data_IF_255412271172
#
_entry.id   IF_255412271172
#
_cell.length_a   1.000
_cell.length_b   1.000
_cell.length_c   1.000
_cell.angle_alpha   90.00
_cell.angle_beta   90.00
_cell.angle_gamma   90.00
#
_symmetry.space_group_name_H-M   'P 1'
#
loop_
_entity.id
_entity.type
_entity.pdbx_description
1 polymer ?
#
# COMPACT_ATOMS: atom_id res chain seq x y z
N UNK A 1 -15.17 23.53 2.19
CA UNK A 1 -14.15 22.63 1.79
C UNK A 1 -13.10 22.82 2.60
N UNK A 2 -12.76 21.72 3.24
CA UNK A 2 -11.61 21.59 4.21
C UNK A 2 -10.21 22.05 3.16
N UNK A 3 -9.50 23.19 3.53
CA UNK A 3 -8.20 23.09 2.74
C UNK A 3 -7.09 22.21 3.43
N UNK A 4 -6.77 21.52 2.59
CA UNK A 4 -5.29 20.55 2.62
C UNK A 4 -4.31 21.77 2.81
N UNK A 5 -3.25 22.53 4.20
CA UNK A 5 -2.26 23.09 3.93
C UNK A 5 -1.07 22.75 4.87
N UNK A 6 0.18 22.97 4.55
CA UNK A 6 1.31 22.66 4.60
C UNK A 6 1.50 23.48 5.92
N UNK A 7 1.30 22.97 7.51
CA UNK A 7 1.87 23.28 8.40
C UNK A 7 2.92 23.68 8.81
N UNK A 8 4.05 22.54 8.26
CA UNK A 8 5.60 22.48 8.90
C UNK A 8 5.97 21.70 7.85
N UNK A 9 7.54 21.73 7.67
CA UNK A 9 7.87 21.49 6.96
C UNK A 9 9.81 21.57 7.11
N UNK A 10 10.26 19.50 7.28
CA UNK A 10 11.44 19.53 8.18
C UNK A 10 12.41 18.79 7.08
N UNK A 11 13.67 19.07 6.84
CA UNK A 11 14.50 18.31 6.78
C UNK A 11 14.82 16.48 6.92
N UNK A 12 14.44 15.42 6.50
CA UNK A 12 14.65 14.24 6.63
C UNK A 12 13.60 13.32 7.15
N UNK A 13 13.46 11.88 7.65
CA UNK A 13 12.72 11.18 7.98
C UNK A 13 12.97 10.44 9.04
N UNK A 14 11.73 9.49 9.05
CA UNK A 14 11.86 9.11 10.62
C UNK A 14 11.87 9.29 11.81
N UNK A 15 11.99 8.83 12.85
CA UNK A 15 11.36 9.18 14.15
C UNK A 15 12.19 10.66 14.42
N UNK A 16 12.94 11.20 14.29
CA UNK A 16 13.35 12.73 14.51
C UNK A 16 12.86 13.65 13.56
N UNK A 17 12.16 12.93 12.42
CA UNK A 17 11.10 14.31 11.67
C UNK A 17 10.33 14.35 12.36
N UNK A 18 9.37 12.97 12.45
CA UNK A 18 8.23 13.26 13.67
C UNK A 18 8.58 14.26 14.99
N UNK A 19 9.37 13.43 15.65
CA UNK A 19 9.48 14.37 16.32
C UNK A 19 9.56 15.83 16.81
N UNK A 20 10.46 16.54 15.95
CA UNK A 20 10.50 18.16 14.96
C UNK A 20 8.88 18.22 14.74
N UNK A 21 8.11 17.45 14.27
CA UNK A 21 6.65 18.31 13.90
C UNK A 21 6.04 18.14 15.30
N UNK A 22 6.20 17.07 16.53
CA UNK A 22 5.75 17.30 17.78
C UNK A 22 5.87 18.75 18.32
N UNK A 23 7.40 19.03 18.24
CA UNK A 23 7.61 20.77 18.95
C UNK A 23 7.11 21.40 18.15
N UNK A 24 7.10 21.10 17.02
CA UNK A 24 6.46 22.67 16.02
C UNK A 24 5.03 22.56 16.83
N UNK A 25 4.30 21.68 16.64
CA UNK A 25 3.12 21.93 16.85
C UNK A 25 2.66 22.02 18.63
N UNK A 26 3.32 21.60 19.19
CA UNK A 26 3.97 22.08 20.79
C UNK A 26 4.16 23.38 21.02
N UNK A 27 4.62 24.24 20.19
CA UNK A 27 4.96 25.62 19.92
C UNK A 27 4.06 26.55 19.75
N UNK A 28 3.20 25.89 18.86
CA UNK A 28 2.03 26.27 17.98
C UNK A 28 0.85 26.29 18.87
N UNK A 29 0.66 25.57 20.45
CA UNK A 29 0.12 25.60 21.46
C UNK A 29 -1.15 24.06 21.38
N UNK A 30 -1.12 23.29 20.49
CA UNK A 30 -1.14 22.01 20.19
C UNK A 30 -0.46 21.04 20.84
N UNK A 31 -1.68 20.48 21.76
CA UNK A 31 -0.99 19.29 23.14
C UNK A 31 -0.76 17.90 21.55
N UNK A 32 -0.34 16.85 22.32
CA UNK A 32 -0.20 15.60 21.39
C UNK A 32 -1.13 14.76 21.49
N UNK A 33 -2.41 15.14 22.43
CA UNK A 33 -3.67 14.32 22.77
C UNK A 33 -4.58 14.53 21.94
N UNK A 34 -4.14 15.69 21.07
CA UNK A 34 -5.30 16.46 20.05
C UNK A 34 -5.12 15.90 18.55
N UNK A 35 -4.22 15.47 18.65
CA UNK A 35 -3.72 14.40 17.24
C UNK A 35 -4.54 12.99 17.27
N UNK A 36 -5.56 13.25 16.63
CA UNK A 36 -6.48 11.69 16.97
C UNK A 36 -5.73 10.73 15.71
N UNK A 37 -5.45 10.67 14.79
CA UNK A 37 -4.46 10.47 13.51
C UNK A 37 -3.38 10.86 12.90
N UNK A 38 -2.85 9.58 12.33
CA UNK A 38 -1.73 10.40 11.23
C UNK A 38 -1.10 9.45 10.25
N UNK A 39 -1.74 9.60 9.12
CA UNK A 39 -1.31 9.05 8.49
C UNK A 39 0.48 8.96 7.59
N UNK A 40 0.46 8.03 7.14
CA UNK A 40 2.36 8.10 6.99
C UNK A 40 2.65 7.11 6.10
N UNK A 41 4.31 6.50 5.86
CA UNK A 41 4.30 5.62 5.49
C UNK A 41 4.97 4.59 6.05
N UNK A 42 4.79 3.37 5.88
CA UNK A 42 4.81 2.07 6.65
C UNK A 42 6.65 1.72 6.42
N UNK A 43 6.96 2.97 7.73
CA UNK A 43 8.35 2.76 8.08
C UNK A 43 8.59 2.89 9.29
N UNK A 44 9.40 1.28 10.09
CA UNK A 44 9.43 1.38 11.49
C UNK A 44 10.30 2.24 12.00
N UNK A 45 10.68 3.48 11.29
CA UNK A 45 11.14 4.72 11.98
C UNK A 45 10.25 5.64 12.54
N UNK A 46 9.41 5.71 11.30
CA UNK A 46 8.06 6.74 11.35
C UNK A 46 7.23 6.45 12.60
N UNK A 47 6.76 5.23 12.50
CA UNK A 47 6.19 4.51 13.37
C UNK A 47 6.03 4.53 15.13
N UNK A 48 7.49 4.12 15.06
CA UNK A 48 8.27 4.45 16.34
C UNK A 48 7.98 6.01 17.01
N UNK A 49 8.28 6.70 16.21
CA UNK A 49 8.47 8.26 16.06
C UNK A 49 7.14 8.94 16.56
N UNK A 50 5.88 8.35 15.68
CA UNK A 50 4.80 8.62 16.18
C UNK A 50 4.04 7.91 17.36
N UNK A 51 4.54 6.95 18.10
CA UNK A 51 4.34 6.32 18.92
C UNK A 51 4.70 7.02 20.19
N UNK A 52 5.91 7.61 20.01
CA UNK A 52 6.66 8.40 21.10
C UNK A 52 6.47 9.78 21.16
N UNK A 53 5.82 9.99 20.25
CA UNK A 53 5.41 11.65 19.70
C UNK A 53 3.47 11.74 20.18
N UNK A 54 2.94 10.97 19.67
CA UNK A 54 1.85 11.43 19.90
C UNK A 54 1.04 9.72 20.08
N UNK A 55 1.23 9.43 21.29
CA UNK A 55 0.70 7.86 22.00
C UNK A 55 -0.82 8.02 21.87
N UNK A 56 -1.23 8.84 21.94
CA UNK A 56 -3.05 8.45 21.58
C UNK A 56 -3.21 8.22 20.31
N UNK A 57 -2.76 8.92 19.23
CA UNK A 57 -2.62 8.68 17.67
C UNK A 57 -3.19 7.10 17.04
N UNK A 58 -4.02 7.19 16.57
CA UNK A 58 -4.22 6.29 15.35
C UNK A 58 -3.08 6.38 14.45
N UNK A 59 -2.76 4.91 13.98
CA UNK A 59 -2.34 5.27 12.61
C UNK A 59 -2.83 4.24 11.66
N UNK A 60 -3.61 4.65 10.72
CA UNK A 60 -4.60 4.51 9.84
C UNK A 60 -3.32 4.09 8.61
N UNK A 61 -3.75 2.90 7.90
CA UNK A 61 -3.53 2.26 6.75
C UNK A 61 -2.92 3.62 5.75
N UNK A 62 -2.06 4.07 5.01
CA UNK A 62 -2.34 5.40 4.11
C UNK A 62 -2.11 4.19 2.55
N UNK A 63 -3.25 4.35 2.00
CA UNK A 63 -3.85 3.53 1.18
C UNK A 63 -2.98 3.77 -0.40
N UNK A 64 -2.36 4.41 -0.39
CA UNK A 64 -1.49 5.47 -1.35
C UNK A 64 -0.23 4.09 -1.21
N UNK A 65 0.46 4.40 0.16
CA UNK A 65 1.70 3.24 -0.09
C UNK A 65 1.50 1.99 -0.04
N UNK A 66 0.25 1.52 0.51
CA UNK A 66 -0.16 0.05 0.11
C UNK A 66 -0.37 -0.40 -1.19
N UNK A 67 -0.89 0.20 -2.27
CA UNK A 67 -1.11 0.13 -3.35
C UNK A 67 0.36 0.01 -4.31
N UNK A 68 1.12 1.16 -3.85
CA UNK A 68 2.40 1.15 -4.61
C UNK A 68 3.27 0.02 -4.07
N UNK A 69 3.08 -0.62 -2.84
CA UNK A 69 4.08 -1.42 -2.56
C UNK A 69 3.23 -2.79 -3.50
N UNK A 70 2.28 -3.10 -3.82
CA UNK A 70 1.31 -4.05 -4.03
C UNK A 70 1.60 -3.73 -6.03
N UNK A 71 1.68 -2.50 -6.21
CA UNK A 71 1.94 -1.93 -7.78
C UNK A 71 3.41 -2.91 -8.19
N UNK A 72 3.98 -2.64 -7.15
CA UNK A 72 5.61 -3.13 -7.01
C UNK A 72 5.96 -4.61 -7.01
N UNK A 73 5.18 -5.31 -6.30
CA UNK A 73 5.12 -6.46 -6.86
C UNK A 73 4.51 -6.84 -8.00
N UNK A 74 3.51 -6.49 -8.31
CA UNK A 74 3.51 -7.20 -9.98
C UNK A 74 4.62 -6.80 -10.72
N UNK A 75 4.84 -5.44 -10.66
CA UNK A 75 5.84 -5.23 -11.79
C UNK A 75 7.36 -6.38 -11.09
N UNK A 76 7.21 -6.48 -10.22
CA UNK A 76 8.56 -7.62 -9.92
C UNK A 76 8.20 -8.94 -10.09
N UNK A 77 7.15 -9.41 -11.04
CA UNK A 77 6.44 -10.20 -11.34
C UNK A 77 7.02 -10.30 -12.73
N UNK A 78 6.49 -9.14 -13.18
CA UNK A 78 6.55 -8.62 -14.89
C UNK A 78 8.01 -8.82 -15.07
N UNK A 79 8.32 -8.52 -14.46
CA UNK A 79 10.48 -8.43 -14.62
C UNK A 79 10.72 -9.59 -14.74
N UNK A 80 10.34 -10.47 -13.97
CA UNK A 80 10.97 -12.12 -13.50
C UNK A 80 10.69 -12.40 -15.39
N UNK A 81 8.98 -12.63 -15.40
CA UNK A 81 9.07 -13.01 -16.82
C UNK A 81 9.46 -12.70 -17.96
N UNK A 82 9.85 -11.38 -18.49
CA UNK A 82 10.74 -10.31 -18.89
C UNK A 82 11.82 -11.10 -19.61
N UNK A 83 12.32 -11.62 -18.10
CA UNK A 83 13.72 -12.13 -18.87
C UNK A 83 13.70 -13.44 -19.58
N UNK A 84 12.99 -13.80 -19.97
CA UNK A 84 12.58 -14.88 -20.92
C UNK A 84 11.53 -14.65 -22.16
N UNK A 85 10.99 -13.33 -22.16
CA UNK A 85 10.03 -13.11 -23.03
C UNK A 85 9.67 -11.58 -22.96
N UNK A 86 10.74 -10.99 -24.32
CA UNK A 86 10.90 -9.83 -24.44
C UNK A 86 9.05 -8.80 -24.67
N UNK A 87 8.46 -9.57 -25.23
CA UNK A 87 6.98 -9.19 -25.35
C UNK A 87 6.28 -8.15 -23.80
N UNK A 88 6.98 -8.38 -22.93
CA UNK A 88 6.73 -7.43 -21.87
C UNK A 88 7.22 -6.31 -21.79
N UNK A 89 7.85 -6.30 -22.80
CA UNK A 89 8.67 -4.69 -22.42
C UNK A 89 7.81 -3.92 -23.06
N UNK A 90 7.82 -2.43 -22.23
CA UNK A 90 7.11 -1.43 -22.18
C UNK A 90 5.95 -1.60 -21.89
N UNK A 91 5.29 -3.00 -21.36
CA UNK A 91 3.92 -2.86 -20.49
C UNK A 91 4.03 -2.90 -19.23
N UNK A 92 4.87 -2.14 -18.45
CA UNK A 92 5.07 -2.09 -17.41
C UNK A 92 3.06 -1.24 -16.76
N UNK A 93 2.59 -0.13 -17.54
CA UNK A 93 1.02 0.52 -16.99
C UNK A 93 0.25 0.12 -17.24
N UNK A 94 0.52 -0.80 -18.52
CA UNK A 94 -0.51 -2.06 -18.80
C UNK A 94 -1.07 -2.70 -17.77
N UNK A 95 -0.41 -3.12 -16.82
CA UNK A 95 -0.37 -4.12 -15.24
C UNK A 95 -0.56 -3.12 -14.30
N UNK A 96 -0.06 -1.93 -13.90
CA UNK A 96 -0.42 -1.22 -13.04
C UNK A 96 -1.03 -0.11 -13.14
N UNK A 97 -2.03 -0.23 -14.10
CA UNK A 97 -3.11 0.98 -14.47
C UNK A 97 -4.30 0.36 -13.47
N UNK A 98 -5.48 1.37 -13.18
CA UNK A 98 -6.76 0.88 -13.27
C UNK A 98 -7.32 0.46 -14.42
N UNK A 99 -8.13 -1.05 -14.46
CA UNK A 99 -8.41 -1.15 -15.49
C UNK A 99 -9.41 -0.47 -16.61
N UNK A 100 -10.39 0.37 -15.59
CA UNK A 100 -11.69 1.30 -15.89
C UNK A 100 -10.36 2.68 -17.14
N UNK A 101 -9.18 2.99 -16.14
CA UNK A 101 -8.12 3.76 -16.67
C UNK A 101 -7.82 3.47 -18.04
N UNK A 102 -7.59 1.96 -18.78
CA UNK A 102 -6.73 1.62 -20.19
C UNK A 102 -7.94 1.68 -20.91
N UNK A 103 -7.22 1.93 -22.25
CA UNK A 103 -7.96 2.03 -23.25
C UNK A 103 -8.37 0.82 -24.06
N UNK A 104 -9.47 0.96 -24.80
CA UNK A 104 -9.95 -0.70 -25.57
C UNK A 104 -8.27 -1.63 -25.87
N UNK A 105 -7.01 -0.72 -26.53
CA UNK A 105 -6.69 -1.65 -26.92
C UNK A 105 -5.60 -2.14 -26.24
N UNK A 106 -5.04 -1.55 -25.19
CA UNK A 106 -4.68 -1.78 -23.87
C UNK A 106 -5.35 -2.74 -23.08
N UNK A 107 -6.62 -2.96 -22.82
CA UNK A 107 -7.78 -3.55 -22.25
C UNK A 107 -7.22 -5.76 -22.96
N UNK A 108 -7.37 -5.42 -24.73
CA UNK A 108 -7.00 -5.91 -25.19
C UNK A 108 -5.41 -6.65 -25.26
N UNK A 109 -4.69 -6.21 -24.71
CA UNK A 109 -3.06 -6.27 -24.74
C UNK A 109 -3.27 -7.24 -23.80
N UNK A 110 -3.75 -6.71 -22.55
CA UNK A 110 -3.58 -7.03 -20.79
C UNK A 110 -4.59 -8.43 -21.35
N UNK A 111 -5.57 -8.49 -21.55
CA UNK A 111 -5.89 -9.83 -21.70
C UNK A 111 -5.31 -11.13 -22.54
N UNK A 112 -4.68 -10.64 -23.35
CA UNK A 112 -3.73 -11.33 -24.08
C UNK A 112 -3.04 -11.97 -23.01
N UNK A 113 -2.02 -10.78 -22.84
CA UNK A 113 -0.67 -11.05 -22.04
C UNK A 113 -0.88 -11.96 -20.33
N UNK A 114 -2.16 -11.98 -19.77
CA UNK A 114 -2.69 -12.36 -18.48
C UNK A 114 -2.95 -13.80 -19.32
N UNK A 115 -3.50 -14.36 -20.47
CA UNK A 115 -3.33 -15.42 -20.72
C UNK A 115 -2.05 -16.36 -21.20
N UNK A 116 -1.15 -15.41 -21.58
CA UNK A 116 -0.04 -16.15 -22.45
C UNK A 116 1.15 -16.12 -20.99
N UNK A 117 1.11 -15.26 -19.91
CA UNK A 117 1.74 -15.31 -18.74
C UNK A 117 0.92 -15.64 -17.31
N UNK A 118 0.82 -17.18 -17.36
CA UNK A 118 0.18 -17.11 -16.22
C UNK A 118 0.07 -16.65 -14.75
N UNK A 119 1.52 -16.60 -14.50
CA UNK A 119 1.84 -16.37 -13.13
C UNK A 119 1.82 -14.99 -12.83
N UNK A 120 2.23 -13.71 -13.96
CA UNK A 120 1.60 -12.99 -14.23
C UNK A 120 0.03 -12.74 -14.26
N UNK A 121 -1.20 -13.33 -15.26
CA UNK A 121 -2.15 -13.69 -14.65
C UNK A 121 -2.70 -13.88 -13.28
N UNK A 122 -1.74 -14.45 -12.46
CA UNK A 122 -2.59 -14.72 -11.29
C UNK A 122 -1.99 -13.06 -10.27
N UNK A 123 -0.78 -13.05 -10.76
CA UNK A 123 -0.33 -11.67 -9.86
C UNK A 123 -1.39 -10.75 -9.56
N UNK A 124 -2.17 -10.05 -11.24
CA UNK A 124 -2.87 -9.13 -11.41
C UNK A 124 -4.30 -9.48 -10.91
N UNK A 125 -4.44 -11.03 -11.32
CA UNK A 125 -5.63 -11.31 -10.44
C UNK A 125 -5.96 -10.31 -8.56
N UNK A 126 -4.62 -10.82 -8.35
CA UNK A 126 -4.77 -10.60 -6.86
C UNK A 126 -4.26 -9.31 -6.66
N UNK A 127 -4.00 -8.33 -6.96
CA UNK A 127 -4.14 -6.99 -7.36
C UNK A 127 -5.40 -6.41 -7.24
N UNK A 128 -6.50 -6.21 -8.13
CA UNK A 128 -7.44 -6.17 -8.87
C UNK A 128 -8.38 -6.92 -7.38
N UNK A 129 -7.91 -8.01 -6.68
CA UNK A 129 -9.01 -8.56 -5.52
C UNK A 129 -8.76 -7.77 -4.54
N UNK A 130 -7.23 -7.62 -4.58
CA UNK A 130 -7.02 -6.58 -3.39
C UNK A 130 -7.49 -5.40 -3.02
N UNK A 131 -7.95 -4.27 -4.21
CA UNK A 131 -8.64 -3.30 -4.25
C UNK A 131 -9.93 -3.48 -3.27
N UNK A 132 -11.02 -4.61 -3.26
CA UNK A 132 -11.89 -4.76 -2.46
C UNK A 132 -11.52 -4.43 -1.14
N UNK A 133 -10.56 -4.39 -0.62
CA UNK A 133 -10.63 -4.08 0.69
C UNK A 133 -10.75 -2.45 1.38
N UNK A 134 -10.69 -1.25 0.38
CA UNK A 134 -10.98 0.23 0.49
C UNK A 134 -12.71 -0.06 0.36
N UNK A 135 -13.20 -1.02 0.22
CA UNK A 135 -14.63 -0.88 0.10
C UNK A 135 -15.83 -1.63 1.25
N UNK A 136 -14.74 -2.39 2.30
CA UNK A 136 -15.38 -3.07 2.84
C UNK A 136 -15.58 -1.95 4.50
N UNK A 137 -16.79 -2.33 5.37
CA UNK A 137 -17.54 -1.39 6.02
C UNK A 137 -16.54 -1.66 7.12
N UNK A 138 -16.29 -3.05 7.57
CA UNK A 138 -16.12 -2.70 9.07
C UNK A 138 -14.45 -3.57 9.28
N UNK A 139 -14.06 -3.15 10.42
CA UNK A 139 -12.55 -3.58 10.71
C UNK A 139 -12.91 -5.35 10.41
N UNK A 140 -13.56 -6.01 11.29
CA UNK A 140 -13.38 -7.35 11.39
C UNK A 140 -13.56 -8.29 10.13
N UNK A 141 -14.23 -7.71 9.08
CA UNK A 141 -14.81 -7.95 7.53
C UNK A 141 -13.35 -7.52 6.43
N UNK A 142 -12.67 -6.65 7.17
CA UNK A 142 -11.27 -6.10 6.40
C UNK A 142 -10.45 -7.19 7.14
N UNK A 143 -9.87 -7.42 8.10
CA UNK A 143 -8.92 -8.62 8.81
C UNK A 143 -8.93 -9.81 8.71
N UNK A 144 -10.58 -10.34 7.94
CA UNK A 144 -10.67 -11.80 7.61
C UNK A 144 -10.57 -11.49 6.19
N UNK A 145 -11.00 -10.92 5.37
CA UNK A 145 -10.51 -10.40 4.28
C UNK A 145 -8.85 -10.98 3.95
N UNK A 146 -8.18 -9.88 4.55
CA UNK A 146 -6.91 -9.84 4.63
C UNK A 146 -5.68 -11.44 4.88
N UNK A 147 -6.51 -12.02 6.45
CA UNK A 147 -5.94 -13.17 6.42
C UNK A 147 -6.02 -14.51 5.25
N UNK A 148 -7.39 -14.30 4.54
CA UNK A 148 -7.91 -15.18 3.20
C UNK A 148 -6.35 -14.53 2.33
N UNK A 149 -6.72 -13.86 2.16
CA UNK A 149 -5.85 -13.37 0.52
C UNK A 149 -4.40 -13.17 0.62
N UNK A 150 -3.63 -13.29 2.34
CA UNK A 150 -2.69 -13.70 2.37
C UNK A 150 -1.99 -15.01 2.53
N UNK A 151 -3.40 -16.01 2.54
CA UNK A 151 -3.04 -17.33 3.01
C UNK A 151 -3.24 -18.08 1.30
N UNK A 152 -4.00 -17.34 0.65
CA UNK A 152 -4.00 -17.48 -0.63
C UNK A 152 -2.96 -17.09 -1.28
N UNK A 153 -1.97 -16.56 -1.28
CA UNK A 153 -0.76 -15.17 -1.68
C UNK A 153 0.37 -16.74 -1.39
N UNK A 154 0.01 -17.35 -0.51
CA UNK A 154 1.29 -17.65 -0.05
C UNK A 154 1.01 -19.59 -0.68
N UNK A 155 0.14 -19.90 -0.67
CA UNK A 155 -0.75 -21.36 -1.90
C UNK A 155 -0.44 -20.86 -3.20
N UNK A 156 -0.05 -19.54 -3.66
CA UNK A 156 0.27 -19.38 -5.09
C UNK A 156 1.50 -19.06 -5.57
N UNK A 157 2.28 -19.13 -4.43
CA UNK A 157 3.71 -19.34 -4.40
C UNK A 157 4.49 -18.68 -5.20
N UNK A 158 3.90 -17.59 -5.34
CA UNK A 158 4.48 -16.20 -6.19
C UNK A 158 5.59 -15.15 -5.22
N UNK A 159 6.87 -15.42 -4.98
CA UNK A 159 7.55 -14.77 -4.11
C UNK A 159 7.46 -13.06 -3.82
N UNK A 160 7.68 -12.24 -4.68
CA UNK A 160 6.99 -10.95 -5.02
C UNK A 160 5.85 -10.38 -4.16
N UNK A 161 4.75 -12.01 -4.05
CA UNK A 161 3.63 -10.87 -3.07
C UNK A 161 3.90 -11.90 -1.96
N UNK A 162 4.40 -12.72 -1.63
CA UNK A 162 4.75 -13.34 -0.07
C UNK A 162 5.69 -12.50 0.64
N UNK A 163 6.34 -11.70 -0.30
CA UNK A 163 7.22 -10.28 0.30
C UNK A 163 5.81 -8.92 0.68
N UNK A 164 5.14 -8.92 -0.56
CA UNK A 164 3.96 -7.95 -0.26
C UNK A 164 3.23 -8.28 1.50
N UNK A 165 2.81 -9.62 1.28
CA UNK A 165 2.27 -10.22 2.21
C UNK A 165 2.59 -9.59 3.63
N UNK A 166 3.81 -10.68 3.60
CA UNK A 166 4.61 -10.63 5.32
C UNK A 166 4.80 -8.85 5.14
N UNK A 167 4.94 -7.97 4.21
CA UNK A 167 5.22 -6.66 5.06
C UNK A 167 3.41 -6.04 5.40
N UNK A 168 2.74 -6.57 4.95
CA UNK A 168 1.47 -6.21 5.09
C UNK A 168 0.65 -6.90 6.45
N UNK A 169 1.20 -7.97 7.01
CA UNK A 169 0.82 -8.52 7.92
C UNK A 169 1.08 -8.12 9.19
N UNK A 170 2.76 -7.42 8.66
CA UNK A 170 3.31 -6.93 10.30
C UNK A 170 2.88 -5.55 10.43
N UNK A 171 2.20 -4.66 9.50
CA UNK A 171 1.43 -3.92 9.95
C UNK A 171 0.31 -4.19 10.48
N UNK A 172 -0.57 -4.93 9.97
CA UNK A 172 -2.02 -4.56 10.82
C UNK A 172 -2.73 -5.09 11.86
N UNK A 173 -1.29 -5.81 12.43
CA UNK A 173 -1.85 -6.28 13.64
C UNK A 173 -1.38 -4.87 14.46
N UNK A 174 -1.47 -3.54 14.27
CA UNK A 174 -0.74 -2.75 14.96
C UNK A 174 -1.74 -1.36 14.43
N UNK A 175 -1.96 -1.50 13.18
CA UNK A 175 -2.97 -0.13 12.11
C UNK A 175 -4.33 -0.37 11.73
N UNK A 176 -5.03 0.38 11.82
CA UNK A 176 -6.80 0.47 11.72
C UNK A 176 -6.35 0.58 10.27
N UNK A 177 -7.82 0.17 9.38
CA UNK A 177 -8.29 1.13 7.78
C UNK A 177 -8.47 2.07 8.42
N UNK A 178 -8.38 2.95 7.02
CA UNK A 178 -9.21 3.95 6.94
C UNK A 178 -10.69 3.34 6.66
N UNK A 179 -11.26 3.77 7.61
CA UNK A 179 -13.10 3.80 6.96
C UNK A 179 -13.23 5.40 6.37
#
# INVERSE_FOLDING_TARGET
MESERVMYANKGKGRQAVQAIGRHLQAKGARAEQIQQVSMELSPASIAGVKATFPGAQIPFDRFHIVKLLNQAVDAVRKAERKEHDALKGHQYTFLKNPQSLSETQQQQLASMLRLYPTLGEAYRRKILFNELWSMPEKPSAHAFLTQWCEEVKQAGIPAFHTFANRIISYWSGMIPLC
#
